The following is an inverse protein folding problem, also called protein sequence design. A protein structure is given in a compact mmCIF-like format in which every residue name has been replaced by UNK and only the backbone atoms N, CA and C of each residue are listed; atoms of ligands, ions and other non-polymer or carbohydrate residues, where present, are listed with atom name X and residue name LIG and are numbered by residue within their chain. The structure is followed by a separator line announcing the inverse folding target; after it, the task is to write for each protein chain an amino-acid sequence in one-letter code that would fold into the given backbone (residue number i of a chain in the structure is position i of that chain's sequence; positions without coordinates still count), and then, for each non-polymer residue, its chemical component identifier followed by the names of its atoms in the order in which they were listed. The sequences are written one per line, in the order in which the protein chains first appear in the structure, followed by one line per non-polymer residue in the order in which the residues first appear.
data_IF_881539614916
#
_entry.id   IF_881539614916
#
_cell.length_a   1.000
_cell.length_b   1.000
_cell.length_c   1.000
_cell.angle_alpha   90.00
_cell.angle_beta   90.00
_cell.angle_gamma   90.00
#
_symmetry.space_group_name_H-M   'P 1'
#
loop_
_entity.id
_entity.type
_entity.pdbx_description
1 polymer ?
#
# COMPACT_ATOMS: atom_id res chain seq x y z
N UNK A 1 12.04 22.68 3.98
CA UNK A 1 10.67 22.30 3.36
C UNK A 1 10.43 20.86 3.53
N UNK A 2 9.57 20.01 3.89
CA UNK A 2 9.14 19.16 4.03
C UNK A 2 8.74 18.69 2.50
N UNK A 3 9.20 17.63 1.84
CA UNK A 3 8.35 17.47 0.56
C UNK A 3 7.20 16.49 0.59
N UNK A 4 6.00 16.95 1.02
CA UNK A 4 4.64 16.68 1.10
C UNK A 4 4.25 16.00 -0.26
N UNK A 5 5.00 16.08 -1.18
CA UNK A 5 4.65 15.40 -2.46
C UNK A 5 3.93 13.56 -2.41
N UNK A 6 2.57 14.05 -2.87
CA UNK A 6 1.82 12.53 -2.22
C UNK A 6 1.98 11.88 -3.96
N UNK A 7 2.82 10.59 -4.64
CA UNK A 7 2.15 10.26 -5.12
C UNK A 7 1.17 9.70 -5.72
N UNK A 8 -0.13 10.56 -6.29
CA UNK A 8 -1.56 9.99 -6.06
C UNK A 8 -1.70 9.49 -7.43
N UNK A 9 -1.11 9.23 -8.21
CA UNK A 9 -1.37 8.46 -10.04
C UNK A 9 -1.01 6.89 -8.94
N UNK A 10 -1.25 6.23 -7.98
CA UNK A 10 -0.96 5.06 -7.48
C UNK A 10 -1.00 3.82 -8.83
N UNK A 11 -2.18 4.05 -9.30
CA UNK A 11 -2.36 2.77 -10.98
C UNK A 11 -1.16 2.82 -11.74
N UNK A 12 -0.57 3.79 -11.52
CA UNK A 12 0.93 3.84 -12.49
C UNK A 12 2.04 3.11 -11.81
N UNK A 13 1.85 2.69 -10.45
CA UNK A 13 2.81 1.79 -9.14
C UNK A 13 2.43 0.60 -8.93
N UNK A 14 1.24 -0.03 -9.06
CA UNK A 14 0.88 -1.19 -8.82
C UNK A 14 -0.02 -1.93 -9.82
N UNK A 15 0.06 -3.27 -9.94
CA UNK A 15 -1.26 -3.79 -11.12
C UNK A 15 -2.23 -3.83 -10.88
N UNK A 16 -2.78 -3.62 -9.38
CA UNK A 16 -4.11 -3.88 -9.02
C UNK A 16 -5.12 -2.74 -9.55
N UNK A 17 -6.12 -3.38 -10.39
CA UNK A 17 -7.27 -2.17 -10.73
C UNK A 17 -8.35 -2.02 -9.87
N UNK A 18 -9.55 -1.06 -9.86
CA UNK A 18 -10.34 -1.26 -9.02
C UNK A 18 -11.46 -2.02 -9.57
N UNK A 19 -11.81 -2.69 -8.29
CA UNK A 19 -12.42 -3.00 -7.27
C UNK A 19 -11.62 -2.86 -6.12
N UNK A 20 -10.70 -3.12 -6.44
CA UNK A 20 -9.29 -4.63 -5.41
C UNK A 20 -7.94 -3.53 -5.28
N UNK A 21 -8.14 -1.70 -5.41
CA UNK A 21 -7.13 -1.12 -5.06
C UNK A 21 -7.56 -0.90 -3.44
N UNK A 22 -6.24 -1.00 -2.61
CA UNK A 22 -6.90 -0.72 -1.39
C UNK A 22 -5.48 -0.01 -1.24
N UNK A 23 -4.54 0.66 -1.76
CA UNK A 23 -3.95 2.13 -1.63
C UNK A 23 -4.09 3.12 -2.40
N UNK A 24 -4.24 4.66 -1.52
CA UNK A 24 -4.81 5.64 -2.33
C UNK A 24 -3.65 6.32 -2.56
N UNK A 25 -2.67 6.40 -1.57
CA UNK A 25 -1.74 7.71 -1.58
C UNK A 25 -0.62 6.66 -1.20
N UNK A 26 0.93 7.54 -2.00
CA UNK A 26 2.18 6.75 -1.76
C UNK A 26 3.08 8.38 -1.33
N UNK A 27 3.71 8.17 -0.41
CA UNK A 27 4.22 9.37 0.15
C UNK A 27 5.94 9.24 -0.38
N UNK A 28 6.09 8.73 -1.10
CA UNK A 28 7.84 8.28 -1.14
C UNK A 28 8.56 7.33 -0.10
N UNK A 29 9.73 7.21 -0.86
CA UNK A 29 10.64 6.57 0.45
C UNK A 29 12.05 7.74 0.91
N UNK A 30 11.89 7.25 2.02
CA UNK A 30 12.98 8.04 2.70
C UNK A 30 13.73 7.61 4.04
N UNK A 31 14.75 7.29 4.41
CA UNK A 31 15.70 6.64 5.12
C UNK A 31 15.61 4.73 4.90
N UNK A 32 14.93 4.72 3.75
CA UNK A 32 15.09 3.30 3.58
C UNK A 32 13.36 3.32 3.71
N UNK A 33 12.55 3.75 4.40
CA UNK A 33 10.95 3.50 4.94
C UNK A 33 9.90 4.46 3.41
N UNK A 34 9.08 3.43 3.06
CA UNK A 34 8.16 3.53 2.26
C UNK A 34 6.68 4.16 3.30
N UNK A 35 5.96 5.18 2.50
CA UNK A 35 4.99 5.51 3.53
C UNK A 35 3.87 5.13 2.39
N UNK A 36 2.60 4.66 2.69
CA UNK A 36 1.37 4.14 1.93
C UNK A 36 0.20 4.63 2.40
N UNK A 37 -1.04 4.89 1.81
CA UNK A 37 -2.30 4.86 2.59
C UNK A 37 -3.23 4.93 1.90
N UNK A 38 -4.35 4.56 2.91
CA UNK A 38 -5.70 4.12 2.03
C UNK A 38 -6.38 4.96 3.14
N UNK A 39 -7.65 5.67 2.33
CA UNK A 39 -8.96 6.48 3.14
C UNK A 39 -9.70 5.05 2.89
N UNK A 40 -10.27 4.58 3.89
CA UNK A 40 -11.45 3.57 4.05
C UNK A 40 -13.25 4.19 3.96
N UNK A 41 -13.13 3.98 2.35
CA UNK A 41 -14.65 4.14 2.16
C UNK A 41 -15.48 3.19 2.20
N UNK A 42 -16.87 3.50 2.76
CA UNK A 42 -17.93 2.86 3.01
C UNK A 42 -18.05 1.83 1.81
N UNK A 43 -17.98 2.32 0.51
CA UNK A 43 -17.91 1.33 -0.97
C UNK A 43 -17.12 0.36 -1.12
N UNK A 44 -15.88 0.22 -0.51
CA UNK A 44 -14.88 -0.49 -0.18
C UNK A 44 -15.32 -1.92 -0.03
N UNK A 45 -14.96 -2.95 -1.28
CA UNK A 45 -14.97 -3.90 -1.44
C UNK A 45 -14.79 -5.33 -0.28
N UNK A 46 -14.19 -4.64 0.72
CA UNK A 46 -13.49 -5.49 1.96
C UNK A 46 -14.31 -5.09 3.16
N UNK A 47 -14.99 -3.71 2.90
CA UNK A 47 -15.63 -3.44 4.12
C UNK A 47 -17.08 -3.99 4.52
N UNK A 48 -16.93 -4.20 5.40
CA UNK A 48 -18.42 -4.90 6.01
C UNK A 48 -18.73 -4.07 7.71
N UNK A 49 -19.96 -3.88 8.14
CA UNK A 49 -20.23 -3.73 9.43
C UNK A 49 -19.32 -2.46 9.61
N UNK A 50 -19.06 -1.27 9.17
CA UNK A 50 -18.46 -0.29 8.95
C UNK A 50 -16.89 -0.12 8.79
N UNK A 51 -16.17 -1.41 8.96
CA UNK A 51 -14.77 -1.76 9.18
C UNK A 51 -14.82 -2.47 7.64
N UNK A 52 -13.31 -1.78 7.67
CA UNK A 52 -12.33 -2.76 6.64
C UNK A 52 -11.93 -3.91 7.44
N UNK A 53 -12.03 -4.98 6.57
CA UNK A 53 -11.77 -6.18 7.29
C UNK A 53 -10.51 -7.20 6.84
N UNK A 54 -10.11 -8.24 7.27
CA UNK A 54 -8.79 -8.63 7.32
C UNK A 54 -8.48 -9.00 6.01
N UNK A 55 -8.87 -9.34 5.08
CA UNK A 55 -8.19 -9.38 3.68
C UNK A 55 -8.35 -7.98 3.04
N UNK A 56 -8.69 -7.12 3.67
CA UNK A 56 -8.63 -5.70 2.80
C UNK A 56 -7.07 -5.14 3.29
N UNK A 57 -7.06 -5.54 5.14
CA UNK A 57 -5.81 -4.76 5.43
C UNK A 57 -4.46 -6.40 4.81
N UNK A 58 -4.62 -6.85 4.69
CA UNK A 58 -3.83 -7.82 3.68
C UNK A 58 -3.30 -7.33 2.18
N UNK A 59 -4.28 -7.14 1.59
CA UNK A 59 -4.43 -6.41 0.04
C UNK A 59 -3.61 -4.85 0.47
N UNK A 60 -4.01 -4.46 1.56
CA UNK A 60 -3.34 -2.80 1.22
C UNK A 60 -2.17 -2.99 1.87
N UNK A 61 -1.40 -3.99 2.64
CA UNK A 61 -0.06 -4.76 3.01
C UNK A 61 0.47 -4.78 1.93
N UNK A 62 -0.15 -5.74 1.08
CA UNK A 62 0.70 -6.47 -0.20
C UNK A 62 0.73 -5.01 -1.03
N UNK A 63 -0.06 -4.54 -1.96
CA UNK A 63 0.01 -3.10 -2.33
C UNK A 63 0.62 -2.59 -1.72
N UNK A 64 0.65 -1.93 -0.78
CA UNK A 64 1.70 -1.12 -0.45
C UNK A 64 3.59 -1.19 -0.73
N UNK A 65 3.73 -2.43 -0.53
CA UNK A 65 4.68 -3.13 -0.64
C UNK A 65 5.25 -3.34 -2.44
N UNK A 66 4.09 -3.13 -3.35
CA UNK A 66 4.32 -3.54 -5.01
C UNK A 66 4.22 -1.59 -5.12
N UNK A 67 3.39 -0.80 -4.21
CA UNK A 67 3.21 0.49 -4.68
C UNK A 67 5.35 1.10 -4.57
N UNK A 68 6.10 0.42 -3.43
CA UNK A 68 7.40 0.54 -3.37
C UNK A 68 7.70 0.81 -4.23
N UNK A 69 8.08 -0.81 -4.56
CA UNK A 69 8.59 -1.02 -6.05
C UNK A 69 8.13 -0.31 -7.09
N UNK A 70 7.00 -0.27 -7.36
CA UNK A 70 6.81 0.42 -8.47
C UNK A 70 7.41 1.78 -8.70
N UNK A 71 7.40 2.83 -7.66
CA UNK A 71 7.89 3.82 -7.57
C UNK A 71 9.58 4.08 -7.53
N UNK A 72 10.03 3.14 -7.21
CA UNK A 72 11.18 2.39 -7.06
C UNK A 72 12.09 2.17 -8.76
N UNK A 73 11.46 1.98 -9.50
CA UNK A 73 11.66 1.45 -11.06
C UNK A 73 10.91 2.77 -11.88
N UNK A 74 9.86 3.31 -11.11
CA UNK A 74 9.64 4.63 -12.11
C UNK A 74 10.59 5.91 -11.80
N UNK A 75 10.75 5.88 -10.91
CA UNK A 75 12.24 6.97 -10.72
C UNK A 75 13.40 6.64 -10.99
N UNK A 76 13.68 5.29 -11.51
CA UNK A 76 14.60 5.09 -12.97
C UNK A 76 14.41 4.64 -14.08
N UNK A 77 13.56 5.36 -14.34
CA UNK A 77 12.42 5.63 -15.84
C UNK A 77 13.03 3.77 -16.45
N UNK A 78 12.26 2.90 -15.74
CA UNK A 78 12.55 1.36 -15.92
C UNK A 78 10.90 0.87 -15.66
N UNK A 79 10.76 -0.05 -16.26
CA UNK A 79 9.59 -0.53 -16.82
C UNK A 79 9.32 -1.37 -15.10
N UNK A 80 8.10 -1.31 -14.75
CA UNK A 80 7.57 -1.67 -13.07
C UNK A 80 7.63 -3.21 -13.58
N UNK A 81 8.30 -4.13 -12.79
CA UNK A 81 8.01 -5.62 -12.60
C UNK A 81 6.81 -6.15 -12.34
N UNK A 82 6.41 -6.71 -12.73
CA UNK A 82 4.79 -7.89 -12.59
C UNK A 82 5.76 -8.60 -11.24
N UNK A 83 5.16 -7.82 -9.38
CA UNK A 83 5.52 -8.45 -8.21
C UNK A 83 4.29 -9.13 -7.76
N UNK A 84 4.82 -9.99 -6.60
CA UNK A 84 3.86 -10.23 -5.37
C UNK A 84 4.33 -10.33 -4.62
N UNK A 85 3.67 -10.67 -3.35
CA UNK A 85 3.73 -11.05 -2.11
C UNK A 85 3.72 -12.79 -2.03
N UNK A 86 4.46 -13.45 -2.01
CA UNK A 86 4.49 -14.45 -1.52
C UNK A 86 3.72 -15.37 -0.30
N UNK A 87 4.22 -15.02 0.88
CA UNK A 87 3.46 -14.76 2.04
C UNK A 87 3.31 -13.58 3.01
N UNK A 88 2.67 -13.93 4.03
CA UNK A 88 2.48 -12.61 4.90
C UNK A 88 2.66 -13.97 6.54
N UNK A 89 3.99 -13.03 6.98
CA UNK A 89 4.13 -13.97 8.37
C UNK A 89 3.87 -12.77 9.15
N UNK A 90 3.34 -13.58 10.13
CA UNK A 90 3.48 -12.78 11.75
C UNK A 90 2.69 -11.24 11.83
N UNK A 91 1.34 -11.18 11.19
CA UNK A 91 0.41 -10.53 11.18
C UNK A 91 -0.18 -10.49 11.94
N UNK A 92 -0.29 -9.46 12.95
CA UNK A 92 -1.11 -9.35 14.08
C UNK A 92 -2.30 -7.83 13.96
N UNK A 93 -3.14 -8.11 14.19
CA UNK A 93 -4.66 -6.93 13.61
C UNK A 93 -5.05 -6.88 15.17
N UNK A 94 -4.51 -5.73 15.16
CA UNK A 94 -5.16 -5.09 16.84
C UNK A 94 -6.37 -4.85 17.12
N UNK A 95 -7.39 -3.70 15.73
CA UNK A 95 -8.62 -3.92 15.32
C UNK A 95 -8.74 -2.87 14.18
N UNK A 96 -9.90 -3.61 13.39
CA UNK A 96 -9.95 -3.08 12.61
C UNK A 96 -10.58 -1.47 11.77
N UNK A 97 -9.85 -0.89 10.69
CA UNK A 97 -10.23 0.14 10.75
C UNK A 97 -11.46 0.68 10.92
N UNK A 98 -12.11 1.89 10.57
CA UNK A 98 -13.52 2.19 10.74
C UNK A 98 -13.65 2.95 9.22
N UNK A 99 -14.66 2.77 9.06
CA UNK A 99 -14.80 3.98 7.65
C UNK A 99 -14.86 5.28 7.96
N UNK A 100 -14.33 5.69 6.65
CA UNK A 100 -13.36 7.75 7.12
C UNK A 100 -12.56 7.22 7.57
N UNK A 101 -11.58 6.50 8.30
CA UNK A 101 -10.42 6.57 9.12
C UNK A 101 -9.38 6.41 7.48
N UNK A 102 -7.95 6.81 8.25
CA UNK A 102 -6.77 7.00 7.01
C UNK A 102 -5.99 5.91 7.58
N UNK A 103 -5.82 5.01 6.83
CA UNK A 103 -4.47 4.12 7.64
C UNK A 103 -3.16 4.38 6.50
N UNK A 104 -2.39 4.32 7.40
CA UNK A 104 -1.26 4.81 7.04
C UNK A 104 -0.21 3.34 7.46
N UNK A 105 0.97 3.19 6.10
CA UNK A 105 1.68 1.76 6.39
C UNK A 105 2.92 1.61 6.04
N UNK A 106 3.53 1.79 7.33
CA UNK A 106 5.43 1.87 6.66
C UNK A 106 6.17 0.58 6.42
N UNK A 107 6.80 0.49 5.18
CA UNK A 107 7.48 -0.31 4.55
C UNK A 107 9.14 -0.25 4.98
N UNK A 108 9.72 -1.07 5.53
CA UNK A 108 11.10 -1.34 5.35
C UNK A 108 11.52 -2.52 4.93
N UNK A 109 12.62 -2.66 4.06
CA UNK A 109 12.92 -4.37 3.54
C UNK A 109 14.28 -4.36 4.78
N UNK A 110 13.93 -5.32 5.63
CA UNK A 110 15.04 -5.95 6.00
C UNK A 110 16.18 -6.95 5.65
N UNK A 111 15.57 -7.55 4.50
CA UNK A 111 16.63 -8.17 3.42
C UNK A 111 16.22 -8.36 2.66
N UNK A 112 16.75 -7.99 1.61
CA UNK A 112 16.86 -8.01 -0.13
C UNK A 112 17.41 -9.71 -0.78
N UNK A 113 16.42 -10.68 -1.25
CA UNK A 113 16.40 -11.49 -1.87
C UNK A 113 17.03 -11.02 -3.41
N UNK A 114 18.51 -10.81 -3.87
CA UNK A 114 18.87 -11.12 -4.90
C UNK A 114 18.16 -11.20 -6.39
#
# INVERSE_FOLDING_TARGET
MQNDTVYSDILKLIPQRPPMVMVDAFYGIEDGVSRSGLTVADRNIFCKGGRLREPGIVEHIAQSAAARVGYIFTQRGEQVPLGFIGSVDKLTISHLPKVGSQMQTEISVLQEMG
#
